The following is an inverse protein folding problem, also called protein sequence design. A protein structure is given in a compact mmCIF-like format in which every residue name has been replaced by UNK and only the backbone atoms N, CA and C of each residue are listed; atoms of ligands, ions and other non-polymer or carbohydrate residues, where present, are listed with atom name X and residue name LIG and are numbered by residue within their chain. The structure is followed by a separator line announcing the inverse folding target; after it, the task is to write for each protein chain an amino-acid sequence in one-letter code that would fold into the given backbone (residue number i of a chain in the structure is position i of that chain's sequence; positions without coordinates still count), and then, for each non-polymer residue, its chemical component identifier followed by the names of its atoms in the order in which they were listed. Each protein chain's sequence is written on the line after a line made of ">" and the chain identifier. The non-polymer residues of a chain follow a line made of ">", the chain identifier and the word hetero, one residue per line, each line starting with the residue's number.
data_IF_143294165794
#
_entry.id   IF_143294165794
#
_cell.length_a   1.000
_cell.length_b   1.000
_cell.length_c   1.000
_cell.angle_alpha   90.00
_cell.angle_beta   90.00
_cell.angle_gamma   90.00
#
_symmetry.space_group_name_H-M   'P 1'
#
loop_
_entity.id
_entity.type
_entity.pdbx_description
1 polymer ?
#
# COMPACT_ATOMS: atom_id res chain seq x y z
N UNK A 1 -1.64 8.40 -6.56
CA UNK A 1 -0.81 8.89 -4.84
C UNK A 1 0.31 7.45 -5.08
N UNK A 2 1.32 7.47 -4.88
CA UNK A 2 2.31 6.28 -4.41
C UNK A 2 3.19 6.17 -3.27
N UNK A 3 2.83 4.96 -2.47
CA UNK A 3 3.69 4.67 -1.41
C UNK A 3 4.64 3.69 -1.62
N UNK A 4 6.17 4.17 -1.35
CA UNK A 4 7.47 3.02 -0.97
C UNK A 4 7.19 1.90 -0.57
N UNK A 5 7.73 0.71 -1.09
CA UNK A 5 7.86 -0.57 0.44
C UNK A 5 9.22 0.10 1.53
N UNK A 6 9.48 -1.20 2.82
CA UNK A 6 10.22 -0.88 3.04
C UNK A 6 11.20 -1.95 3.26
N UNK A 7 12.47 -1.49 2.87
CA UNK A 7 13.00 0.06 2.60
C UNK A 7 12.76 0.60 1.50
N UNK A 8 12.74 1.71 1.66
CA UNK A 8 12.38 2.36 -0.17
C UNK A 8 12.45 4.04 0.40
N UNK A 9 11.87 4.53 -1.17
CA UNK A 9 11.65 6.15 -0.84
C UNK A 9 10.93 6.09 -2.01
N UNK A 10 10.35 7.65 -1.91
CA UNK A 10 9.26 8.36 -2.76
C UNK A 10 10.10 8.10 -4.71
N UNK A 11 11.09 7.79 -4.91
CA UNK A 11 11.09 7.28 -6.23
C UNK A 11 11.36 6.46 -6.72
N UNK A 12 10.88 5.31 -5.79
CA UNK A 12 10.89 3.98 -5.80
C UNK A 12 10.00 3.47 -7.16
N UNK A 13 8.78 4.76 -7.41
CA UNK A 13 7.85 4.37 -8.48
C UNK A 13 8.31 5.84 -9.94
N UNK A 14 9.34 6.26 -9.21
CA UNK A 14 9.69 7.68 -10.52
C UNK A 14 9.15 7.43 -11.89
N UNK A 15 9.62 6.00 -12.43
CA UNK A 15 10.07 6.04 -13.79
C UNK A 15 8.13 5.29 -14.23
N UNK A 16 7.83 4.71 -13.10
CA UNK A 16 6.17 4.48 -13.83
C UNK A 16 5.23 5.65 -13.48
N UNK A 17 5.93 6.41 -12.65
CA UNK A 17 5.09 8.50 -12.62
C UNK A 17 5.20 9.31 -13.65
N UNK A 18 6.71 9.09 -14.47
CA UNK A 18 6.44 9.66 -16.02
C UNK A 18 6.01 9.13 -17.13
N UNK A 19 5.72 7.68 -16.71
CA UNK A 19 5.30 7.20 -17.97
C UNK A 19 3.13 7.46 -17.94
N UNK A 20 2.86 7.18 -16.65
CA UNK A 20 1.57 8.04 -16.22
C UNK A 20 1.23 9.44 -16.82
N UNK A 21 2.50 10.41 -16.60
CA UNK A 21 2.11 11.62 -16.74
C UNK A 21 2.31 11.93 -18.15
N UNK A 22 2.61 10.90 -19.17
CA UNK A 22 2.49 11.11 -20.49
C UNK A 22 0.85 10.68 -20.67
N UNK A 23 0.37 9.82 -20.41
CA UNK A 23 -1.13 9.56 -20.42
C UNK A 23 -1.99 11.00 -19.37
N UNK A 24 -1.47 11.89 -18.94
CA UNK A 24 -2.25 13.19 -19.08
C UNK A 24 -2.14 12.76 -16.81
N UNK A 25 -1.60 11.78 -16.21
CA UNK A 25 -1.67 11.53 -14.84
C UNK A 25 -0.96 12.70 -14.07
N UNK A 26 -1.05 13.38 -13.25
CA UNK A 26 -0.69 13.97 -11.72
C UNK A 26 -0.38 12.91 -11.06
N UNK A 27 1.08 12.87 -10.76
CA UNK A 27 1.47 11.97 -9.07
C UNK A 27 1.94 12.60 -8.43
N UNK A 28 1.35 12.37 -6.91
CA UNK A 28 2.23 12.27 -5.49
C UNK A 28 2.86 10.97 -5.06
N UNK A 29 4.31 10.97 -5.22
CA UNK A 29 5.01 10.16 -4.36
C UNK A 29 5.76 10.72 -2.95
N UNK A 30 5.17 9.73 -1.93
CA UNK A 30 4.97 10.15 -0.90
C UNK A 30 6.91 9.85 -0.54
N UNK A 31 7.32 10.25 0.80
CA UNK A 31 8.04 10.25 1.32
C UNK A 31 7.94 9.62 2.69
N UNK A 32 7.97 8.45 2.94
CA UNK A 32 6.87 7.82 4.14
C UNK A 32 7.99 7.49 5.36
N UNK A 33 7.39 7.17 6.61
CA UNK A 33 8.56 7.54 7.52
C UNK A 33 9.57 5.98 7.63
N UNK A 34 9.11 5.03 7.01
CA UNK A 34 10.08 4.27 6.57
C UNK A 34 10.87 4.54 5.32
N UNK A 35 11.51 5.30 5.39
CA UNK A 35 12.12 6.00 3.78
C UNK A 35 13.66 5.21 3.84
N UNK A 36 14.19 4.88 3.38
CA UNK A 36 15.94 4.60 3.50
C UNK A 36 16.70 5.45 4.14
N UNK A 37 16.55 6.42 4.48
CA UNK A 37 17.11 6.95 5.25
C UNK A 37 16.35 7.96 6.37
N UNK A 38 15.32 6.90 6.85
CA UNK A 38 14.92 6.88 7.91
C UNK A 38 14.69 5.62 8.76
N UNK A 39 15.19 4.46 8.26
CA UNK A 39 15.06 2.56 8.30
C UNK A 39 15.59 2.80 10.03
N UNK A 40 16.50 3.62 10.26
CA UNK A 40 16.86 2.76 11.93
C UNK A 40 15.74 3.90 13.18
N UNK A 41 15.07 5.38 12.35
CA UNK A 41 14.09 5.55 13.29
C UNK A 41 13.00 4.43 13.21
N UNK A 42 12.87 4.36 11.88
CA UNK A 42 11.34 2.91 11.55
C UNK A 42 11.79 2.08 12.17
N UNK A 43 12.99 1.66 12.71
CA UNK A 43 13.00 -0.05 13.62
C UNK A 43 12.96 0.26 15.07
N UNK A 44 13.31 1.45 15.32
CA UNK A 44 13.05 1.76 16.96
C UNK A 44 11.76 2.19 17.00
N UNK A 45 10.87 2.79 15.78
CA UNK A 45 9.16 2.63 16.38
C UNK A 45 8.39 1.23 16.35
N UNK A 46 8.87 0.62 15.27
CA UNK A 46 8.83 -0.53 15.54
C UNK A 46 8.70 -1.33 16.99
N UNK A 47 9.87 -1.29 17.76
CA UNK A 47 9.92 -1.62 19.13
C UNK A 47 9.00 -1.81 19.91
N UNK A 48 8.45 -0.11 19.78
CA UNK A 48 7.32 0.02 20.19
C UNK A 48 5.89 0.04 19.79
N UNK A 49 4.83 -0.99 19.98
CA UNK A 49 3.61 -1.13 19.61
C UNK A 49 2.79 0.01 19.75
N UNK A 50 2.68 0.58 20.70
CA UNK A 50 1.66 2.00 21.04
C UNK A 50 2.61 3.44 19.91
N UNK A 51 3.28 2.96 20.00
CA UNK A 51 4.07 4.55 18.96
C UNK A 51 4.24 3.61 17.39
N UNK A 52 3.96 2.37 17.26
CA UNK A 52 3.89 2.00 15.91
C UNK A 52 2.48 2.06 15.37
N UNK A 53 1.54 2.05 16.62
CA UNK A 53 0.27 2.25 15.98
C UNK A 53 -0.21 3.72 16.09
N UNK A 54 0.43 4.45 16.52
CA UNK A 54 0.60 6.25 16.24
C UNK A 54 1.15 7.02 15.10
N UNK A 55 2.19 5.79 14.72
CA UNK A 55 2.65 6.13 13.57
C UNK A 55 2.58 6.00 12.34
N UNK A 56 1.57 4.54 12.11
CA UNK A 56 0.75 4.19 11.40
C UNK A 56 -0.61 5.14 10.99
N UNK A 57 -1.37 5.40 12.06
CA UNK A 57 -2.53 5.95 12.17
C UNK A 57 -1.79 7.89 11.44
N UNK A 58 -1.09 8.55 11.96
CA UNK A 58 -0.19 9.44 11.27
C UNK A 58 -0.19 9.74 10.04
N UNK A 59 0.29 8.48 9.30
CA UNK A 59 0.60 7.80 7.87
C UNK A 59 -0.36 7.90 7.42
N UNK A 60 -1.75 7.58 7.75
CA UNK A 60 -2.19 7.66 7.21
C UNK A 60 -3.43 9.03 6.99
N UNK A 61 -3.68 9.41 8.07
CA UNK A 61 -4.23 11.02 8.12
C UNK A 61 -3.16 11.78 7.23
N UNK A 62 -1.98 11.64 6.71
CA UNK A 62 -0.83 12.48 6.14
C UNK A 62 -1.56 11.92 4.72
N UNK A 63 -1.71 10.66 4.32
CA UNK A 63 -2.03 10.57 2.78
C UNK A 63 -3.50 10.74 2.74
N UNK A 64 -4.25 11.03 3.58
CA UNK A 64 -5.63 11.12 3.36
C UNK A 64 -5.17 13.09 2.92
N UNK A 65 -4.43 14.25 3.78
CA UNK A 65 -4.43 15.25 3.51
C UNK A 65 -3.37 15.29 1.81
N UNK A 66 -2.88 14.35 1.29
CA UNK A 66 -2.32 14.30 0.54
C UNK A 66 -3.41 14.35 -0.83
N UNK A 67 -4.22 13.59 -0.60
CA UNK A 67 -5.39 13.69 -1.64
C UNK A 67 -6.09 14.78 -1.75
N UNK A 68 -6.55 15.32 -0.13
CA UNK A 68 -6.62 17.09 -0.10
C UNK A 68 -5.78 17.87 -0.79
N UNK A 69 -4.17 17.75 -1.17
CA UNK A 69 -3.82 18.99 -1.89
C UNK A 69 -3.86 18.38 -3.35
N UNK A 70 -4.05 16.83 -3.64
CA UNK A 70 -4.27 16.64 -5.13
C UNK A 70 -5.87 17.22 -5.88
N UNK A 71 -6.92 16.96 -4.42
CA UNK A 71 -8.03 17.60 -4.93
C UNK A 71 -8.59 18.96 -4.98
N UNK A 72 -7.39 19.69 -4.10
CA UNK A 72 -7.68 21.19 -4.33
C UNK A 72 -6.94 21.83 -5.48
N UNK A 73 -6.28 21.04 -6.36
CA UNK A 73 -6.12 21.28 -8.09
C UNK A 73 -6.93 21.29 -8.94
N UNK A 74 -7.44 22.92 -9.71
CA UNK A 74 -8.13 22.81 -10.74
C UNK A 74 -7.84 22.31 -11.64
N UNK A 75 -6.43 21.34 -11.94
CA UNK A 75 -5.96 20.53 -13.34
C UNK A 75 -6.22 18.71 -12.42
N UNK A 76 -6.81 18.43 -11.75
CA UNK A 76 -6.74 17.52 -11.14
C UNK A 76 -8.29 17.26 -10.79
N UNK A 77 -9.19 15.63 -11.00
CA UNK A 77 -10.66 15.31 -11.42
C UNK A 77 -10.58 14.67 -10.42
N UNK A 78 -11.32 15.35 -8.98
CA UNK A 78 -11.67 14.41 -7.40
C UNK A 78 -11.98 13.04 -8.15
N UNK A 79 -12.49 12.75 -9.33
CA UNK A 79 -13.19 11.35 -9.21
C UNK A 79 -12.60 10.27 -9.92
N UNK A 80 -10.54 11.04 -10.08
CA UNK A 80 -9.86 10.02 -10.84
C UNK A 80 -8.63 9.86 -10.08
N UNK A 81 -9.07 9.49 -8.40
CA UNK A 81 -8.03 9.29 -7.95
C UNK A 81 -7.62 7.90 -7.63
N UNK A 82 -6.20 7.16 -7.82
CA UNK A 82 -5.80 6.25 -7.67
C UNK A 82 -4.52 6.35 -6.78
N UNK A 83 -4.46 5.29 -6.17
CA UNK A 83 -3.42 4.20 -5.12
C UNK A 83 -2.73 3.47 -5.59
N UNK A 84 -1.13 3.73 -4.96
CA UNK A 84 -0.65 2.42 -5.51
C UNK A 84 0.48 2.50 -4.31
N UNK A 85 0.40 1.20 -3.73
CA UNK A 85 1.55 0.82 -2.81
C UNK A 85 2.45 -0.23 -2.70
N UNK A 86 3.54 -0.55 -2.04
CA UNK A 86 3.87 -1.51 -2.58
C UNK A 86 4.78 -1.94 -0.92
N UNK A 87 4.75 -3.40 -0.75
CA UNK A 87 4.83 -4.29 0.50
C UNK A 87 4.24 -3.47 1.98
N UNK A 88 5.04 -2.49 2.59
CA UNK A 88 4.02 -1.61 3.84
C UNK A 88 3.55 -0.55 3.61
N UNK A 89 3.70 -0.04 2.18
CA UNK A 89 2.75 1.17 1.33
C UNK A 89 1.20 0.13 0.93
N UNK A 90 1.92 -1.08 0.69
CA UNK A 90 0.07 -1.92 0.49
C UNK A 90 -0.28 -2.24 1.70
N UNK A 91 0.08 -2.38 3.00
CA UNK A 91 -0.73 -2.30 4.09
C UNK A 91 -1.51 -0.97 4.66
N UNK A 92 -0.59 0.05 4.19
CA UNK A 92 -1.21 1.39 4.65
C UNK A 92 -2.06 1.64 3.75
N UNK A 93 -2.06 1.07 2.54
CA UNK A 93 -2.91 1.19 1.74
C UNK A 93 -4.47 0.67 1.60
N UNK A 94 -4.18 -0.68 2.12
CA UNK A 94 -5.37 -2.04 2.77
C UNK A 94 -5.94 -0.75 4.00
N UNK A 95 -5.43 0.37 4.49
CA UNK A 95 -5.91 0.56 6.09
C UNK A 95 -6.24 2.32 5.49
N UNK A 96 -5.98 2.78 4.35
CA UNK A 96 -6.26 3.66 3.51
C UNK A 96 -7.72 3.44 2.79
N UNK A 97 -7.73 2.61 2.21
CA UNK A 97 -8.93 2.27 1.36
C UNK A 97 -10.37 1.95 2.01
N UNK A 98 -10.08 1.32 3.36
CA UNK A 98 -11.53 1.21 4.18
C UNK A 98 -12.13 2.66 4.65
N UNK A 99 -11.41 3.45 4.52
CA UNK A 99 -11.50 5.23 5.42
C UNK A 99 -11.28 6.43 4.43
N UNK A 100 -11.01 5.69 3.01
CA UNK A 100 -10.70 7.31 2.12
C UNK A 100 -11.75 6.52 0.86
N UNK A 101 -12.91 7.14 0.73
CA UNK A 101 -13.56 6.85 -0.24
C UNK A 101 -13.87 7.63 -1.29
N UNK A 102 -12.48 8.92 -1.66
CA UNK A 102 -12.04 9.45 -2.50
C UNK A 102 -11.19 8.80 -4.08
N UNK A 103 -10.97 8.12 -3.07
CA UNK A 103 -10.21 6.97 -3.89
C UNK A 103 -10.82 5.94 -5.07
N UNK A 104 -10.76 5.98 -6.21
CA UNK A 104 -11.28 5.45 -6.97
C UNK A 104 -11.02 3.61 -7.04
N UNK A 105 -9.39 3.63 -7.18
CA UNK A 105 -8.46 2.26 -7.66
C UNK A 105 -7.34 2.21 -6.54
N UNK A 106 -7.79 1.22 -6.14
CA UNK A 106 -5.93 0.71 -5.06
C UNK A 106 -5.04 -0.40 -5.64
N UNK A 107 -3.81 -0.04 -5.81
CA UNK A 107 -2.97 -1.39 -6.44
C UNK A 107 -2.50 -1.81 -5.38
N UNK A 108 -2.52 -2.81 -4.61
CA UNK A 108 -2.14 -3.21 -3.34
C UNK A 108 -0.37 -4.58 -3.43
N UNK A 109 0.76 -4.18 -3.82
CA UNK A 109 1.68 -4.60 -3.72
C UNK A 109 1.95 -5.67 -2.97
N UNK A 110 2.46 -6.81 -3.13
CA UNK A 110 2.88 -7.84 -2.08
C UNK A 110 2.83 -7.11 -0.87
N UNK A 111 1.64 -7.31 -0.46
CA UNK A 111 1.10 -6.86 0.99
C UNK A 111 0.76 -8.14 2.01
N UNK A 112 0.25 -7.76 3.18
CA UNK A 112 -0.26 -8.81 4.29
C UNK A 112 -1.97 -8.36 4.96
N UNK A 113 -2.22 -8.95 5.64
CA UNK A 113 -3.52 -8.63 6.46
C UNK A 113 -2.88 -7.93 7.63
N UNK A 114 -1.73 -8.00 7.93
CA UNK A 114 -1.70 -7.40 9.50
C UNK A 114 -0.27 -6.92 9.76
N UNK A 115 0.15 -5.81 10.40
CA UNK A 115 1.59 -5.07 10.64
C UNK A 115 1.95 -5.75 11.54
N UNK A 116 1.68 -6.77 11.84
CA UNK A 116 2.58 -7.70 13.08
C UNK A 116 3.29 -8.45 12.37
N UNK A 117 3.11 -8.82 11.16
CA UNK A 117 3.46 -9.42 9.92
C UNK A 117 5.09 -9.05 9.83
N UNK A 118 5.13 -7.84 9.39
CA UNK A 118 6.06 -7.06 9.16
C UNK A 118 7.18 -6.76 10.50
N UNK A 119 6.74 -6.68 11.61
CA UNK A 119 7.41 -6.37 12.78
C UNK A 119 7.91 -7.51 12.49
N UNK A 120 7.25 -9.38 13.12
CA UNK A 120 7.89 -10.04 13.06
C UNK A 120 9.36 -10.14 12.32
N UNK A 121 9.37 -9.78 10.98
CA UNK A 121 10.47 -10.33 9.54
C UNK A 121 11.21 -9.11 10.05
N UNK A 122 11.11 -8.18 10.69
CA UNK A 122 12.29 -6.90 10.76
C UNK A 122 12.43 -6.75 12.43
N UNK A 123 11.90 -7.32 13.14
CA UNK A 123 12.62 -7.99 14.74
C UNK A 123 12.20 -9.34 15.26
N UNK A 124 13.03 -10.55 14.56
CA UNK A 124 13.68 -11.28 15.04
C UNK A 124 13.65 -11.74 16.59
N UNK A 125 13.56 -10.82 17.39
CA UNK A 125 13.63 -11.32 18.86
C UNK A 125 11.72 -11.28 19.58
N UNK A 126 11.07 -10.60 18.12
CA UNK A 126 9.41 -10.34 18.72
C UNK A 126 8.71 -11.69 18.86
N UNK A 127 9.11 -12.41 20.47
CA UNK A 127 8.39 -13.84 20.35
C UNK A 127 7.59 -13.51 21.77
N UNK A 128 6.44 -14.74 21.81
CA UNK A 128 5.96 -15.28 23.50
C UNK A 128 5.04 -14.29 23.41
N UNK A 129 5.14 -13.80 24.43
CA UNK A 129 4.39 -12.85 25.15
C UNK A 129 4.33 -11.16 24.32
N UNK A 130 5.11 -10.95 24.03
CA UNK A 130 5.89 -9.41 23.37
C UNK A 130 5.18 -9.63 22.25
N UNK A 131 5.40 -10.59 21.19
CA UNK A 131 4.17 -11.13 20.24
C UNK A 131 2.61 -11.07 20.08
N UNK A 132 2.54 -11.80 21.17
CA UNK A 132 0.86 -11.41 21.65
C UNK A 132 0.68 -10.14 22.12
N UNK A 133 1.51 -9.27 23.14
CA UNK A 133 0.71 -8.10 23.13
C UNK A 133 1.31 -7.11 21.99
N UNK A 134 2.24 -7.29 21.33
CA UNK A 134 2.56 -6.56 19.89
C UNK A 134 0.67 -6.53 18.89
N UNK A 135 0.47 -7.99 18.91
CA UNK A 135 -0.45 -8.14 17.93
C UNK A 135 -1.73 -7.54 18.14
N UNK A 136 -1.92 -7.88 19.37
CA UNK A 136 -3.37 -7.35 20.35
C UNK A 136 -3.39 -6.26 20.02
N UNK A 137 -2.30 -5.18 20.30
CA UNK A 137 -2.01 -3.76 20.11
C UNK A 137 -2.37 -2.91 18.75
N UNK A 138 -1.66 -4.18 17.95
CA UNK A 138 -1.64 -3.56 16.55
C UNK A 138 -3.03 -4.18 15.52
N UNK A 139 -3.95 -4.64 16.29
CA UNK A 139 -4.74 -5.66 15.55
C UNK A 139 -6.26 -4.46 15.09
N UNK A 140 -6.64 -3.72 15.90
CA UNK A 140 -7.75 -2.73 15.81
C UNK A 140 -7.47 -2.06 14.17
N UNK A 141 -6.17 -1.97 14.07
CA UNK A 141 -5.38 -0.72 12.93
C UNK A 141 -5.19 -1.55 11.69
N UNK A 142 -5.05 -3.06 11.81
CA UNK A 142 -4.68 -3.81 10.86
C UNK A 142 -5.89 -3.70 9.75
N UNK A 143 -4.66 -3.87 8.78
CA UNK A 143 -5.15 -3.84 7.35
C UNK A 143 -6.25 -4.85 6.74
N UNK A 144 -6.66 -5.71 7.35
CA UNK A 144 -7.60 -6.33 7.07
C UNK A 144 -9.08 -6.15 7.57
N UNK A 145 -9.10 -5.48 8.82
CA UNK A 145 -10.00 -4.97 8.90
C UNK A 145 -10.54 -3.85 8.42
N UNK A 146 -9.88 -3.10 7.76
CA UNK A 146 -10.36 -1.96 7.30
C UNK A 146 -10.44 -2.21 5.61
N UNK A 147 -9.80 -3.30 4.87
CA UNK A 147 -9.96 -3.28 3.63
C UNK A 147 -11.15 -3.90 3.31
N UNK A 148 -12.26 -4.58 4.19
CA UNK A 148 -13.58 -4.95 3.82
C UNK A 148 -14.41 -3.55 3.53
N UNK A 149 -13.96 -2.93 3.75
CA UNK A 149 -15.15 -1.49 4.31
C UNK A 149 -14.58 -0.32 2.75
N UNK A 150 -13.24 -0.94 1.86
CA UNK A 150 -13.10 0.10 0.47
C UNK A 150 -14.43 0.26 -0.46
N UNK A 151 -15.43 -0.91 -0.30
CA UNK A 151 -16.20 -0.34 -1.14
C UNK A 151 -16.79 1.20 -2.09
N UNK A 152 -17.39 1.72 -2.58
CA UNK A 152 -17.09 1.50 -3.72
C UNK A 152 -15.58 1.31 -4.44
N UNK A 153 -14.50 1.63 -3.84
CA UNK A 153 -13.49 1.34 -4.64
C UNK A 153 -12.78 -0.01 -5.34
N UNK A 154 -12.37 0.16 -6.44
CA UNK A 154 -11.25 -0.94 -6.89
C UNK A 154 -10.44 -1.53 -6.63
N UNK A 155 -10.24 -2.80 -5.88
CA UNK A 155 -8.75 -2.91 -5.17
C UNK A 155 -7.87 -4.35 -5.89
N UNK A 156 -6.83 -4.18 -6.65
CA UNK A 156 -6.26 -4.71 -7.31
C UNK A 156 -5.25 -5.56 -6.64
N UNK A 157 -4.80 -6.74 -6.31
CA UNK A 157 -4.06 -7.27 -5.29
C UNK A 157 -2.68 -7.80 -6.71
N UNK A 158 -1.43 -7.42 -6.14
CA UNK A 158 -0.51 -8.42 -7.16
C UNK A 158 0.33 -8.63 -6.19
N UNK A 159 0.80 -10.06 -6.24
CA UNK A 159 1.58 -11.10 -5.67
C UNK A 159 2.61 -11.82 -6.28
N UNK A 160 4.23 -12.10 -5.66
CA UNK A 160 4.55 -12.86 -6.37
C UNK A 160 4.42 -14.32 -5.71
N UNK A 161 4.67 -15.13 -6.88
CA UNK A 161 4.56 -16.96 -6.33
C UNK A 161 6.22 -17.23 -5.46
N UNK A 162 6.97 -16.62 -5.88
CA UNK A 162 8.41 -16.75 -5.09
C UNK A 162 8.60 -15.50 -3.91
N UNK A 163 7.81 -15.02 -3.19
CA UNK A 163 7.64 -13.93 -2.12
C UNK A 163 8.54 -15.07 -1.05
N UNK A 164 9.82 -14.18 -0.37
CA UNK A 164 10.48 -15.08 0.37
C UNK A 164 9.89 -13.83 1.90
N UNK A 165 8.91 -13.07 2.00
CA UNK A 165 8.67 -12.67 3.43
C UNK A 165 7.23 -13.00 3.58
N UNK A 166 6.43 -12.61 2.37
CA UNK A 166 4.50 -13.30 2.66
C UNK A 166 4.79 -14.56 2.01
N UNK A 167 4.33 -15.42 2.73
CA UNK A 167 3.17 -16.90 2.29
C UNK A 167 2.31 -16.44 1.62
N UNK A 168 2.01 -17.43 0.54
CA UNK A 168 0.44 -17.43 -0.32
C UNK A 168 -0.71 -16.98 0.55
N UNK A 169 -0.37 -17.87 1.59
CA UNK A 169 -1.66 -18.36 2.92
C UNK A 169 -1.99 -16.38 3.12
N UNK A 170 -1.05 -15.61 3.77
CA UNK A 170 -1.44 -14.46 4.08
C UNK A 170 -1.46 -13.52 3.16
N UNK A 171 -1.04 -13.26 2.20
CA UNK A 171 -1.52 -12.71 0.97
C UNK A 171 -3.02 -13.42 0.41
N UNK A 172 -3.85 -14.49 0.07
CA UNK A 172 -4.62 -14.67 0.48
C UNK A 172 -5.66 -14.22 1.37
N UNK A 173 -5.59 -14.25 2.96
CA UNK A 173 -6.10 -14.10 3.68
C UNK A 173 -6.68 -12.32 3.50
N UNK A 174 -5.65 -11.62 3.30
CA UNK A 174 -5.56 -9.97 2.69
C UNK A 174 -6.73 -9.89 1.50
N UNK A 175 -6.43 -10.68 0.18
CA UNK A 175 -7.36 -10.58 -0.63
C UNK A 175 -8.67 -10.66 0.00
N UNK A 176 -8.93 -11.99 0.38
CA UNK A 176 -10.24 -12.54 1.27
C UNK A 176 -11.20 -11.72 1.93
N UNK A 177 -11.04 -10.56 2.90
CA UNK A 177 -11.04 -9.79 3.70
C UNK A 177 -11.24 -8.64 2.94
N UNK A 178 -10.83 -8.63 1.62
CA UNK A 178 -11.73 -7.13 0.52
C UNK A 178 -12.87 -6.57 0.31
N UNK A 179 -13.10 -5.72 0.36
CA UNK A 179 -14.89 -5.39 -0.65
C UNK A 179 -14.61 -5.95 -1.84
N UNK A 180 -15.53 -6.15 -2.58
CA UNK A 180 -15.95 -6.55 -4.10
C UNK A 180 -15.96 -4.70 -4.15
N UNK A 181 -15.60 -4.19 -5.59
CA UNK A 181 -14.83 -5.26 -6.48
C UNK A 181 -13.37 -4.92 -6.57
N UNK A 182 -12.81 -6.70 -6.15
CA UNK A 182 -11.62 -6.90 -5.83
C UNK A 182 -10.80 -7.76 -7.06
N UNK A 183 -10.00 -7.74 -7.06
CA UNK A 183 -9.25 -8.12 -8.53
C UNK A 183 -7.51 -9.10 -8.03
N UNK A 184 -7.28 -10.34 -8.17
CA UNK A 184 -6.02 -10.58 -7.70
C UNK A 184 -4.89 -11.47 -8.84
N UNK A 185 -3.97 -10.95 -8.64
CA UNK A 185 -3.03 -11.79 -9.90
C UNK A 185 -1.60 -11.86 -9.53
N UNK A 186 -0.93 -13.31 -9.73
CA UNK A 186 -0.27 -13.89 -9.31
C UNK A 186 0.97 -13.70 -10.18
N UNK A 187 2.15 -13.37 -10.12
CA UNK A 187 3.14 -13.18 -10.91
C UNK A 187 3.95 -14.29 -10.74
N UNK A 188 5.14 -14.59 -11.80
CA UNK A 188 6.41 -15.44 -11.73
C UNK A 188 7.41 -14.61 -10.87
N UNK A 189 7.34 -14.46 -9.81
CA UNK A 189 8.37 -12.91 -9.41
C UNK A 189 8.27 -13.79 -8.05
N UNK A 190 9.31 -12.63 -7.45
CA UNK A 190 9.56 -12.47 -5.83
C UNK A 190 8.60 -11.03 -5.32
N UNK A 191 9.21 -10.92 -4.28
CA UNK A 191 8.65 -9.87 -3.64
C UNK A 191 8.53 -8.57 -3.98
N UNK A 192 9.62 -8.09 -4.91
CA UNK A 192 9.43 -6.52 -5.69
C UNK A 192 8.76 -7.10 -7.10
N UNK A 193 8.30 -8.01 -7.65
CA UNK A 193 7.39 -8.30 -8.74
C UNK A 193 8.17 -8.11 -10.02
N UNK A 194 7.80 -8.53 -11.12
CA UNK A 194 8.07 -8.19 -12.29
C UNK A 194 7.58 -7.26 -13.11
N UNK A 195 8.36 -7.28 -14.26
CA UNK A 195 8.32 -5.46 -15.17
C UNK A 195 6.73 -6.29 -15.67
N UNK A 196 6.30 -7.80 -15.80
CA UNK A 196 5.10 -7.77 -16.46
C UNK A 196 3.94 -7.14 -15.18
N UNK A 197 3.85 -7.75 -14.11
CA UNK A 197 3.32 -7.14 -13.03
C UNK A 197 3.12 -5.46 -13.05
N UNK A 198 4.45 -4.75 -13.56
CA UNK A 198 4.39 -3.10 -13.66
C UNK A 198 2.72 -3.08 -14.46
N UNK A 199 3.43 -3.57 -16.22
CA UNK A 199 2.68 -3.05 -17.56
C UNK A 199 1.06 -3.38 -16.66
N UNK A 200 1.03 -4.45 -16.26
CA UNK A 200 -0.49 -4.94 -15.89
C UNK A 200 -1.50 -4.13 -14.90
N UNK A 201 -0.69 -3.20 -13.62
CA UNK A 201 -0.98 -2.22 -12.74
C UNK A 201 -0.94 -1.09 -13.61
N UNK A 202 -0.51 -0.79 -14.44
CA UNK A 202 -0.15 0.64 -15.16
C UNK A 202 -1.28 0.45 -16.35
N UNK A 203 -1.63 -0.90 -17.00
CA UNK A 203 -3.03 -1.03 -17.55
C UNK A 203 -4.02 -0.50 -17.24
N UNK A 204 -4.16 -1.54 -15.89
CA UNK A 204 -5.84 -1.23 -15.06
C UNK A 204 -5.65 0.06 -14.39
N UNK A 205 -4.78 0.74 -13.94
CA UNK A 205 -4.77 1.96 -13.63
C UNK A 205 -5.60 2.77 -14.55
N UNK A 206 -4.72 3.12 -15.52
CA UNK A 206 -5.23 3.65 -16.82
C UNK A 206 -6.34 3.41 -17.55
N UNK A 207 -7.42 2.38 -17.16
CA UNK A 207 -8.69 1.56 -17.06
C UNK A 207 -9.29 2.68 -16.13
N UNK A 208 -9.25 1.79 -14.81
CA UNK A 208 -9.82 2.22 -13.95
C UNK A 208 -9.98 4.09 -13.98
N UNK A 209 -8.66 4.78 -14.16
CA UNK A 209 -8.96 6.33 -13.99
C UNK A 209 -9.20 6.69 -15.20
N UNK A 210 -9.41 6.58 -16.03
CA UNK A 210 -9.61 7.06 -17.53
C UNK A 210 -8.45 7.35 -18.37
N UNK A 211 -7.54 7.50 -17.86
CA UNK A 211 -6.13 8.14 -18.48
C UNK A 211 -6.20 7.68 -20.08
N UNK A 212 -5.72 8.72 -20.82
CA UNK A 212 -5.22 8.86 -21.93
C UNK A 212 -4.47 7.73 -22.51
N UNK A 213 -4.87 6.69 -23.65
CA UNK A 213 -3.84 6.08 -24.10
C UNK A 213 -2.97 7.25 -25.02
N UNK A 214 -1.41 7.03 -25.05
CA UNK A 214 -0.75 7.14 -25.92
C UNK A 214 -0.90 7.26 -27.29
N UNK A 215 -1.14 8.67 -28.07
CA UNK A 215 -0.92 8.36 -29.40
C UNK A 215 0.01 8.70 -29.87
#
# INVERSE_FOLDING_TARGET
>A
MYVHPGPGSRDTFLDETVMLARQGAVSLLIDAPWTEKAVEAWGRSLADPEHAVREHILTVVGLRRGIDLLTARPDIDPERIGYVGHSFGALIGGVLSGVESRVKAYVLMAGTGSFTDVAVLNMPPLTGEALERYRRTLAPIDPEGAVGHAAPSALFFQFGLRDDFFTREMSLEFFENASEPRTIQWYDAGHYLSDEARDDRLAWLSTRLSLSTEE
#
